data_IF_026950073473
#
_entry.id   IF_026950073473
#
_cell.length_a   1.000
_cell.length_b   1.000
_cell.length_c   1.000
_cell.angle_alpha   90.00
_cell.angle_beta   90.00
_cell.angle_gamma   90.00
#
_symmetry.space_group_name_H-M   'P 1'
#
loop_
_entity.id
_entity.type
_entity.pdbx_description
1 polymer ?
#
# COMPACT_ATOMS: atom_id res chain seq x y z
N UNK A 1 18.38 -69.93 14.63
CA UNK A 1 17.45 -69.88 15.26
C UNK A 1 18.11 -67.97 15.59
N UNK A 2 19.17 -67.84 16.27
CA UNK A 2 19.41 -66.46 16.74
C UNK A 2 19.09 -65.37 15.95
N UNK A 3 19.01 -65.55 14.31
CA UNK A 3 19.38 -64.28 13.43
C UNK A 3 17.29 -63.68 13.56
N UNK A 4 16.12 -64.41 14.26
CA UNK A 4 15.29 -64.27 14.75
C UNK A 4 14.54 -63.34 15.47
N UNK A 5 15.67 -63.36 16.71
CA UNK A 5 15.55 -63.08 17.81
C UNK A 5 15.59 -62.00 18.31
N UNK A 6 16.69 -61.36 17.46
CA UNK A 6 16.97 -59.91 16.68
C UNK A 6 16.10 -58.95 16.12
N UNK A 7 15.45 -59.57 15.59
CA UNK A 7 14.47 -58.80 14.44
C UNK A 7 13.32 -58.56 15.43
N UNK A 8 12.65 -59.45 16.43
CA UNK A 8 11.78 -59.57 17.16
C UNK A 8 11.86 -57.90 18.20
N UNK A 9 13.48 -57.40 18.48
CA UNK A 9 13.46 -56.20 19.41
C UNK A 9 13.27 -55.49 18.85
N UNK A 10 13.60 -55.13 17.67
CA UNK A 10 13.54 -54.11 16.94
C UNK A 10 12.04 -53.53 16.74
N UNK A 11 10.87 -54.22 16.35
CA UNK A 11 9.73 -54.02 16.69
C UNK A 11 9.07 -53.26 17.95
N UNK A 12 9.57 -53.54 19.29
CA UNK A 12 8.77 -53.19 20.44
C UNK A 12 9.28 -51.76 20.50
N UNK A 13 10.43 -51.16 19.71
CA UNK A 13 11.04 -50.06 20.24
C UNK A 13 9.65 -48.44 19.68
N UNK A 14 8.79 -48.96 19.06
CA UNK A 14 8.30 -48.39 18.01
C UNK A 14 6.86 -47.32 18.60
N UNK A 15 6.87 -47.69 19.93
CA UNK A 15 5.87 -47.49 20.53
C UNK A 15 5.38 -46.36 21.73
N UNK A 16 6.75 -45.42 21.73
CA UNK A 16 6.10 -44.64 22.86
C UNK A 16 6.76 -42.52 22.37
N UNK A 17 6.29 -42.34 21.04
CA UNK A 17 6.15 -41.32 20.06
C UNK A 17 4.74 -41.01 20.79
N UNK A 18 4.44 -40.64 22.28
CA UNK A 18 3.66 -39.89 22.23
C UNK A 18 3.63 -38.24 21.81
N UNK A 19 3.54 -38.28 20.33
CA UNK A 19 3.23 -37.31 20.21
C UNK A 19 1.93 -35.97 21.03
N UNK A 20 2.56 -35.11 22.04
CA UNK A 20 1.54 -34.66 22.94
C UNK A 20 0.98 -33.15 21.68
N UNK A 21 0.02 -33.65 20.67
CA UNK A 21 -0.46 -32.24 20.11
C UNK A 21 -1.37 -31.58 21.64
N UNK A 22 -0.62 -30.27 21.19
CA UNK A 22 -1.01 -29.20 21.90
C UNK A 22 -2.72 -29.06 21.41
N UNK A 23 -3.73 -30.02 22.50
CA UNK A 23 -4.75 -29.18 22.36
C UNK A 23 -5.27 -27.92 22.35
N UNK A 24 -5.37 -27.12 21.09
CA UNK A 24 -5.57 -25.59 21.28
C UNK A 24 -6.58 -25.39 21.39
N UNK A 25 -6.96 -24.86 22.37
CA UNK A 25 -7.80 -24.30 23.34
C UNK A 25 -7.77 -23.03 22.07
N UNK A 26 -9.51 -23.66 21.72
CA UNK A 26 -9.75 -22.68 20.73
C UNK A 26 -8.98 -21.25 20.35
N UNK A 27 -8.67 -20.72 19.54
CA UNK A 27 -8.25 -19.18 19.55
C UNK A 27 -8.96 -18.70 19.32
N UNK A 28 -10.69 -18.35 19.63
CA UNK A 28 -11.62 -17.48 19.96
C UNK A 28 -11.06 -16.50 19.96
N UNK A 29 -11.00 -15.68 18.75
CA UNK A 29 -11.05 -14.39 19.04
C UNK A 29 -11.39 -13.67 20.03
N UNK A 30 -11.04 -12.94 21.07
CA UNK A 30 -11.59 -11.67 22.01
C UNK A 30 -13.21 -11.33 21.42
N UNK A 31 -14.06 -11.50 22.46
CA UNK A 31 -15.38 -11.13 22.08
C UNK A 31 -15.17 -9.39 22.54
N UNK A 32 -15.83 -8.74 21.76
CA UNK A 32 -15.93 -7.31 22.20
C UNK A 32 -16.40 -6.95 23.60
N UNK A 33 -16.94 -7.45 24.11
CA UNK A 33 -16.97 -7.94 25.69
C UNK A 33 -15.38 -7.80 26.66
N UNK A 34 -14.25 -8.75 25.91
CA UNK A 34 -13.41 -8.66 26.31
C UNK A 34 -12.21 -7.56 26.27
N UNK A 35 -12.77 -6.77 24.68
CA UNK A 35 -11.79 -6.00 24.54
C UNK A 35 -12.15 -4.41 24.72
N UNK A 36 -13.54 -4.10 24.80
CA UNK A 36 -14.24 -2.84 25.57
C UNK A 36 -13.27 -1.90 26.40
N UNK A 37 -12.95 -0.90 26.28
CA UNK A 37 -12.49 0.06 27.53
C UNK A 37 -13.61 0.18 28.25
N UNK A 38 -13.00 -0.41 29.54
CA UNK A 38 -14.01 0.35 30.97
C UNK A 38 -14.76 1.02 31.00
N UNK A 39 -15.53 1.78 31.41
CA UNK A 39 -16.38 2.93 31.79
C UNK A 39 -15.32 4.01 32.29
N UNK A 40 -14.35 3.63 32.93
CA UNK A 40 -13.68 5.00 33.42
C UNK A 40 -12.11 5.01 32.90
N UNK A 41 -12.35 3.87 31.52
CA UNK A 41 -10.71 4.28 30.45
C UNK A 41 -10.40 5.21 30.05
N UNK A 42 -9.26 6.35 30.59
CA UNK A 42 -9.43 7.26 29.91
C UNK A 42 -8.43 6.83 28.64
N UNK A 43 -9.26 7.12 27.56
CA UNK A 43 -8.89 7.14 26.33
C UNK A 43 -7.43 8.68 26.23
N UNK A 44 -6.39 8.52 26.43
CA UNK A 44 -5.65 9.79 25.89
C UNK A 44 -5.43 9.18 24.54
N UNK A 45 -6.48 9.51 23.63
CA UNK A 45 -6.71 10.53 22.10
C UNK A 45 -6.44 11.67 22.04
N UNK A 46 -4.79 11.78 21.89
CA UNK A 46 -4.22 13.04 21.49
C UNK A 46 -4.93 12.80 20.11
N UNK A 47 -5.52 13.60 19.30
CA UNK A 47 -5.29 13.81 17.95
C UNK A 47 -3.93 14.81 17.98
N UNK A 48 -2.65 14.17 17.29
CA UNK A 48 -1.64 14.72 17.48
C UNK A 48 -2.23 16.17 16.71
N UNK A 49 -2.46 17.21 17.20
CA UNK A 49 -2.62 18.64 16.15
C UNK A 49 -1.07 18.78 16.22
N UNK A 50 -0.50 17.98 15.06
CA UNK A 50 0.96 18.62 14.49
C UNK A 50 0.35 18.51 12.74
N UNK A 51 0.35 19.83 12.25
CA UNK A 51 -0.27 19.95 11.04
C UNK A 51 1.07 19.40 10.29
N UNK A 52 1.45 18.19 10.43
CA UNK A 52 2.40 17.79 9.63
C UNK A 52 2.08 18.46 8.49
N UNK A 53 2.85 19.37 7.45
CA UNK A 53 3.04 20.03 6.56
C UNK A 53 3.75 18.85 5.14
N UNK A 54 3.57 18.11 5.35
CA UNK A 54 4.39 17.26 4.43
C UNK A 54 3.86 17.60 3.28
N UNK A 55 5.55 17.80 2.56
CA UNK A 55 5.67 18.36 1.63
C UNK A 55 5.99 17.03 0.88
N UNK A 56 4.43 16.60 0.33
CA UNK A 56 4.95 15.17 -0.67
C UNK A 56 5.19 15.58 -1.68
N UNK A 57 6.44 15.05 -1.94
CA UNK A 57 7.15 15.29 -3.55
C UNK A 57 5.94 14.28 -4.45
N UNK A 58 5.02 14.81 -5.13
CA UNK A 58 4.65 13.48 -6.09
C UNK A 58 5.00 14.10 -7.47
N UNK A 59 5.98 12.61 -7.86
CA UNK A 59 5.95 12.46 -9.59
C UNK A 59 5.16 12.40 -10.36
N UNK A 60 4.41 13.62 -11.58
CA UNK A 60 3.08 13.38 -12.18
C UNK A 60 3.43 12.16 -13.14
N UNK A 61 5.12 12.10 -13.31
CA UNK A 61 5.25 10.73 -14.21
C UNK A 61 5.48 9.21 -13.90
N UNK A 62 4.99 9.23 -12.92
CA UNK A 62 4.82 7.96 -12.31
C UNK A 62 3.50 7.03 -12.40
N UNK A 63 2.94 7.47 -13.02
CA UNK A 63 1.74 7.24 -13.09
C UNK A 63 1.85 5.85 -14.43
N UNK A 64 0.84 4.87 -13.95
CA UNK A 64 1.04 3.87 -15.14
C UNK A 64 0.26 3.97 -16.51
N UNK A 65 1.32 3.71 -17.61
CA UNK A 65 0.59 4.22 -19.14
C UNK A 65 -0.74 3.84 -19.39
N UNK A 66 -1.53 4.79 -19.90
CA UNK A 66 -2.92 4.60 -19.87
C UNK A 66 -3.43 5.18 -19.09
N UNK A 67 -3.35 5.15 -17.80
CA UNK A 67 -4.17 5.98 -16.83
C UNK A 67 -4.46 7.06 -16.22
N UNK A 68 -3.33 8.20 -17.10
CA UNK A 68 -3.65 9.38 -17.37
C UNK A 68 -3.94 9.93 -18.38
N UNK A 69 -4.62 10.94 -18.16
CA UNK A 69 -4.85 12.12 -19.47
C UNK A 69 -4.01 13.39 -18.73
N UNK A 70 -3.12 14.03 -19.13
CA UNK A 70 -2.23 15.11 -18.85
C UNK A 70 -3.14 16.52 -19.91
N UNK A 71 -2.99 17.70 -18.84
CA UNK A 71 -4.00 19.39 -19.79
C UNK A 71 -3.04 20.07 -19.80
N UNK A 72 -2.48 20.29 -20.97
CA UNK A 72 -1.48 21.66 -21.12
C UNK A 72 -1.92 22.95 -21.83
N UNK A 73 -2.43 23.64 -20.56
CA UNK A 73 -2.68 24.57 -20.87
C UNK A 73 -4.53 24.42 -21.39
N UNK A 74 -5.08 23.60 -20.37
CA UNK A 74 -6.38 22.86 -21.34
C UNK A 74 -6.28 22.13 -22.49
N UNK A 75 -5.33 21.95 -23.15
CA UNK A 75 -5.21 20.93 -24.12
C UNK A 75 -4.75 19.52 -23.86
N UNK A 76 -5.71 18.45 -23.98
CA UNK A 76 -5.48 17.27 -24.12
C UNK A 76 -4.82 16.64 -25.06
N UNK A 77 -4.27 15.86 -24.08
CA UNK A 77 -2.49 14.92 -24.54
C UNK A 77 -2.94 13.79 -23.01
N UNK A 78 -2.73 12.49 -24.28
CA UNK A 78 -1.98 11.26 -23.41
C UNK A 78 -0.68 10.63 -23.47
N UNK A 79 0.34 11.94 -24.14
CA UNK A 79 1.86 11.25 -24.35
C UNK A 79 2.52 11.89 -23.90
N UNK A 80 3.07 10.96 -22.75
CA UNK A 80 4.10 11.48 -21.74
C UNK A 80 5.24 12.18 -22.40
N UNK A 81 5.53 11.27 -23.28
CA UNK A 81 7.00 12.45 -23.77
C UNK A 81 6.90 13.57 -24.06
N UNK A 82 6.00 13.68 -24.73
CA UNK A 82 5.62 15.37 -25.46
C UNK A 82 5.31 16.32 -24.68
N UNK A 83 4.13 15.81 -22.88
CA UNK A 83 4.75 16.43 -21.68
C UNK A 83 5.78 16.69 -21.19
N UNK A 84 6.86 15.71 -21.13
CA UNK A 84 8.07 16.15 -20.55
C UNK A 84 8.95 16.97 -21.23
N UNK A 85 8.70 16.73 -22.72
CA UNK A 85 9.51 17.94 -23.70
C UNK A 85 9.24 19.36 -23.66
N UNK A 86 7.73 19.39 -23.63
CA UNK A 86 7.19 21.02 -23.35
C UNK A 86 7.48 21.41 -21.81
N UNK A 87 7.85 20.66 -20.72
CA UNK A 87 7.95 21.03 -19.23
C UNK A 87 9.34 20.99 -19.27
N UNK A 88 10.29 20.34 -20.01
CA UNK A 88 11.75 20.47 -19.99
C UNK A 88 11.77 21.74 -20.82
N UNK A 89 11.48 22.86 -21.46
CA UNK A 89 11.62 23.90 -22.18
C UNK A 89 11.76 24.97 -21.41
N UNK A 90 13.28 25.69 -21.41
CA UNK A 90 13.43 26.62 -19.99
C UNK A 90 12.84 27.44 -19.95
N UNK A 91 12.23 28.22 -21.85
CA UNK A 91 11.08 29.18 -21.66
C UNK A 91 9.39 28.82 -21.08
N UNK A 92 9.65 27.68 -20.41
CA UNK A 92 8.14 26.95 -19.77
C UNK A 92 8.30 27.31 -18.47
N UNK A 93 7.18 28.51 -17.69
CA UNK A 93 7.29 28.39 -16.15
C UNK A 93 5.74 27.80 -15.91
N UNK A 94 5.74 26.73 -15.01
CA UNK A 94 4.69 26.24 -14.46
C UNK A 94 4.30 26.81 -13.29
N UNK A 95 2.87 27.29 -13.81
CA UNK A 95 2.43 28.48 -12.70
C UNK A 95 1.33 27.38 -12.14
N UNK A 96 0.24 26.57 -12.35
CA UNK A 96 0.04 25.71 -11.67
C UNK A 96 -0.20 23.94 -12.03
N UNK A 97 -0.15 22.96 -10.86
CA UNK A 97 -0.66 21.89 -11.87
C UNK A 97 -1.74 21.32 -10.37
N UNK A 98 -2.68 20.58 -10.95
CA UNK A 98 -3.65 20.10 -10.50
C UNK A 98 -4.04 18.83 -10.35
N UNK A 99 -4.26 17.91 -9.53
CA UNK A 99 -4.53 16.43 -9.90
C UNK A 99 -5.55 16.33 -9.28
N UNK A 100 -6.73 15.66 -10.29
CA UNK A 100 -7.72 15.39 -10.54
C UNK A 100 -7.88 14.10 -10.09
N UNK A 101 -9.42 13.92 -9.23
CA UNK A 101 -9.55 12.49 -9.24
C UNK A 101 -9.83 11.67 -10.52
N UNK A 102 -10.32 10.47 -10.48
CA UNK A 102 -10.30 9.68 -11.71
C UNK A 102 -11.53 9.82 -12.13
N UNK A 103 -11.68 9.92 -13.62
CA UNK A 103 -13.04 10.40 -14.75
C UNK A 103 -13.91 8.87 -14.56
N UNK A 104 -14.64 9.20 -15.23
CA UNK A 104 -15.72 7.93 -15.69
C UNK A 104 -15.21 7.11 -16.00
N UNK A 105 -14.48 7.33 -17.37
CA UNK A 105 -13.13 6.29 -17.63
C UNK A 105 -12.01 5.88 -16.58
N UNK A 106 -12.01 6.21 -15.18
CA UNK A 106 -10.89 6.23 -14.87
C UNK A 106 -9.78 6.15 -14.63
N UNK A 107 -9.81 7.45 -15.74
CA UNK A 107 -8.29 7.79 -16.30
C UNK A 107 -8.04 9.31 -14.64
N UNK A 108 -6.79 9.09 -14.35
CA UNK A 108 -6.48 10.65 -13.51
C UNK A 108 -6.36 11.31 -14.29
N UNK A 109 -6.67 12.60 -14.30
CA UNK A 109 -6.84 14.25 -15.02
C UNK A 109 -5.38 14.93 -13.98
N UNK A 110 -4.37 15.17 -15.02
CA UNK A 110 -3.28 16.31 -14.35
C UNK A 110 -3.91 17.17 -15.70
N UNK A 111 -3.55 18.64 -15.06
CA UNK A 111 -3.64 19.71 -15.49
C UNK A 111 -2.42 20.51 -15.04
N UNK A 112 -1.80 21.27 -15.97
CA UNK A 112 -0.41 21.76 -16.24
C UNK A 112 -0.86 23.40 -16.76
N UNK A 113 -1.13 24.44 -16.05
CA UNK A 113 -0.66 25.28 -16.66
C UNK A 113 0.73 26.39 -16.38
N UNK A 114 0.76 26.42 -17.70
CA UNK A 114 2.31 27.18 -17.48
C UNK A 114 1.93 28.96 -18.49
N UNK A 115 2.91 29.60 -18.58
CA UNK A 115 3.47 30.56 -19.78
C UNK A 115 5.07 30.05 -20.10
N UNK A 116 5.00 31.32 -21.18
CA UNK A 116 6.49 31.12 -22.27
C UNK A 116 6.87 32.30 -21.99
N UNK A 117 7.77 32.47 -20.77
CA UNK A 117 8.55 33.44 -21.42
C UNK A 117 9.32 33.63 -22.35
N UNK A 118 8.93 34.45 -23.09
CA UNK A 118 9.79 35.22 -24.48
C UNK A 118 8.59 35.42 -25.16
N UNK A 119 7.30 35.18 -25.53
CA UNK A 119 6.40 35.62 -26.32
C UNK A 119 5.63 37.14 -25.82
#
# INVERSE_FOLDING_TARGET
MLRYLLALILVFCGSFYRVSAQTKRDTLFPTYRQIKPTQNEIIDYRPNADTYSRSRRINIFDYPAGTVTYYLNEQPTSDINYVKQVLANKSVSVETISISPPDNRGKRQIRITYTVEGQ
#
